data_IF_261157194680
#
_entry.id   IF_261157194680
#
_cell.length_a   1.000
_cell.length_b   1.000
_cell.length_c   1.000
_cell.angle_alpha   90.00
_cell.angle_beta   90.00
_cell.angle_gamma   90.00
#
_symmetry.space_group_name_H-M   'P 1'
#
loop_
_entity.id
_entity.type
_entity.pdbx_description
1 polymer ?
#
# COMPACT_ATOMS: atom_id res chain seq x y z
N UNK A 1 23.90 -0.57 13.07
CA UNK A 1 23.73 -0.63 11.95
C UNK A 1 22.71 0.59 11.73
N UNK A 2 22.94 1.30 11.21
CA UNK A 2 21.84 2.80 10.98
C UNK A 2 20.87 2.60 9.94
N UNK A 3 19.77 2.84 10.25
CA UNK A 3 18.77 2.41 9.41
C UNK A 3 18.53 3.56 8.84
N UNK A 4 18.84 3.71 7.30
CA UNK A 4 18.59 5.02 6.48
C UNK A 4 17.04 4.81 6.21
N UNK A 5 16.32 6.09 6.56
CA UNK A 5 15.26 6.23 6.05
C UNK A 5 15.22 6.89 4.62
N UNK A 6 14.84 6.52 4.33
CA UNK A 6 14.44 6.82 2.51
C UNK A 6 13.48 7.84 2.41
N UNK A 7 14.52 9.49 2.13
CA UNK A 7 13.96 10.44 2.43
C UNK A 7 12.61 10.55 1.31
N UNK A 8 11.56 10.77 1.76
CA UNK A 8 10.34 11.00 0.44
C UNK A 8 10.77 12.29 0.20
N UNK A 9 11.34 12.63 -0.85
CA UNK A 9 12.09 14.17 -1.21
C UNK A 9 11.42 13.93 -2.49
N UNK A 10 10.20 14.93 -3.01
CA UNK A 10 9.57 15.38 -3.72
C UNK A 10 9.55 14.89 -5.35
N UNK A 11 9.73 13.66 -5.82
CA UNK A 11 9.60 12.68 -6.78
C UNK A 11 8.16 11.62 -6.90
N UNK A 12 8.00 11.40 -5.49
CA UNK A 12 6.57 10.66 -5.69
C UNK A 12 5.37 11.34 -5.22
N UNK A 13 4.30 11.04 -5.69
CA UNK A 13 3.16 11.95 -6.04
C UNK A 13 2.51 11.29 -4.24
N UNK A 14 1.89 11.76 -3.62
CA UNK A 14 1.37 11.28 -2.39
C UNK A 14 -0.38 10.79 -2.73
N UNK A 15 -0.53 10.65 -4.02
CA UNK A 15 -1.91 10.07 -4.02
C UNK A 15 -1.34 8.28 -4.61
N UNK A 16 -0.28 8.12 -4.77
CA UNK A 16 0.20 6.72 -4.97
C UNK A 16 0.55 6.38 -3.37
N UNK A 17 0.40 6.54 -2.00
CA UNK A 17 0.73 5.94 -0.81
C UNK A 17 -0.88 5.39 -0.79
N UNK A 18 -2.30 5.82 -1.45
CA UNK A 18 -3.37 5.23 -0.93
C UNK A 18 -3.22 3.68 -1.48
N UNK A 19 -3.12 3.27 -2.76
CA UNK A 19 -3.26 2.32 -3.48
C UNK A 19 -1.70 1.27 -2.65
N UNK A 20 -0.63 2.01 -2.49
CA UNK A 20 0.36 1.22 -1.33
C UNK A 20 -0.28 0.98 -0.36
N UNK A 21 -0.53 1.61 0.66
CA UNK A 21 -1.48 1.07 1.97
C UNK A 21 -2.36 -0.13 1.55
N UNK A 22 -3.22 -0.03 0.62
CA UNK A 22 -3.96 -0.80 0.54
C UNK A 22 -3.54 -1.91 0.20
N UNK A 23 -2.48 -2.28 -0.96
CA UNK A 23 -1.56 -3.52 -0.89
C UNK A 23 -1.53 -3.89 0.34
N UNK A 24 -0.36 -3.53 1.03
CA UNK A 24 0.30 -3.85 2.36
C UNK A 24 -0.96 -4.27 3.21
N UNK A 25 -2.40 -3.41 3.54
CA UNK A 25 -3.38 -3.56 4.45
C UNK A 25 -4.14 -5.23 4.25
N UNK A 26 -4.03 -5.25 2.86
CA UNK A 26 -5.15 -6.29 3.07
C UNK A 26 -4.27 -7.48 2.16
N UNK A 27 -2.84 -7.12 2.10
CA UNK A 27 -1.75 -8.39 2.04
C UNK A 27 -1.67 -9.06 3.44
N UNK A 28 -1.61 -8.28 4.37
CA UNK A 28 -1.58 -8.83 5.61
C UNK A 28 -2.80 -9.33 6.38
N UNK A 29 -3.99 -8.93 6.03
CA UNK A 29 -5.33 -9.85 6.57
C UNK A 29 -5.85 -10.65 5.74
N UNK A 30 -5.45 -10.51 4.44
CA UNK A 30 -6.39 -11.75 3.36
C UNK A 30 -4.81 -12.10 2.55
N UNK A 31 -3.81 -12.75 2.89
CA UNK A 31 -2.60 -13.23 2.10
C UNK A 31 -3.58 -14.04 0.38
N UNK A 32 -4.94 -14.47 1.01
CA UNK A 32 -5.03 -15.68 0.17
C UNK A 32 -5.82 -14.67 -1.19
N UNK A 33 -6.18 -13.47 -1.19
CA UNK A 33 -6.66 -12.57 -2.20
C UNK A 33 -5.73 -11.52 -3.09
N UNK A 34 -4.84 -11.27 -1.95
CA UNK A 34 -3.90 -10.89 -2.62
C UNK A 34 -2.73 -11.10 -1.37
N UNK A 35 -1.18 -11.35 -1.75
CA UNK A 35 -0.16 -11.39 -1.10
C UNK A 35 1.24 -10.40 -2.10
N UNK A 36 1.05 -9.08 -1.53
CA UNK A 36 1.81 -7.96 -2.00
C UNK A 36 3.11 -7.80 -0.69
N UNK A 37 4.09 -8.61 -0.51
CA UNK A 37 5.16 -8.64 0.55
C UNK A 37 5.96 -7.26 0.20
N UNK A 38 6.28 -7.08 -0.95
CA UNK A 38 7.01 -5.82 -1.38
C UNK A 38 6.11 -4.29 -0.81
N UNK A 39 4.94 -4.47 -1.12
CA UNK A 39 3.90 -3.17 -0.12
C UNK A 39 4.23 -3.00 1.43
N UNK A 40 3.72 -4.30 1.61
CA UNK A 40 4.66 -4.52 3.31
C UNK A 40 5.86 -4.02 3.49
N UNK A 41 7.10 -4.47 2.74
CA UNK A 41 8.13 -3.75 3.08
C UNK A 41 8.37 -2.58 2.76
N UNK A 42 7.64 -2.01 1.54
CA UNK A 42 8.28 -0.67 1.61
C UNK A 42 7.35 0.35 2.42
N UNK A 43 6.20 0.02 3.12
CA UNK A 43 5.79 1.02 4.37
C UNK A 43 6.33 0.73 5.31
N UNK A 44 6.93 -0.02 5.74
CA UNK A 44 7.84 -0.07 7.14
C UNK A 44 9.02 0.31 7.16
N UNK A 45 9.49 0.59 6.09
CA UNK A 45 10.61 1.20 5.39
C UNK A 45 10.45 2.75 5.49
N UNK A 46 9.47 3.31 4.46
CA UNK A 46 9.24 4.77 4.56
C UNK A 46 8.67 4.99 6.12
N UNK A 47 9.38 6.52 6.42
CA UNK A 47 9.07 7.59 7.04
C UNK A 47 7.67 8.18 7.14
N UNK A 48 6.64 7.76 6.79
CA UNK A 48 5.16 8.31 6.57
C UNK A 48 4.10 7.83 7.18
N UNK A 49 3.41 9.08 7.91
CA UNK A 49 2.46 8.27 8.83
C UNK A 49 1.54 7.89 7.80
N UNK A 50 1.27 6.73 7.91
CA UNK A 50 0.04 6.38 6.91
C UNK A 50 -1.61 6.06 7.96
N UNK A 51 -1.63 6.49 8.72
CA UNK A 51 -3.36 7.04 9.87
C UNK A 51 -4.05 7.70 8.78
N UNK A 52 -3.75 8.82 8.16
CA UNK A 52 -3.99 9.55 7.41
C UNK A 52 -4.84 9.33 6.26
N UNK A 53 -3.96 8.66 5.87
CA UNK A 53 -4.42 7.65 4.27
C UNK A 53 -5.48 6.88 4.98
N UNK A 54 -5.34 5.98 5.99
CA UNK A 54 -6.58 5.24 6.63
C UNK A 54 -7.64 5.69 6.32
N UNK A 55 -7.58 7.08 7.51
CA UNK A 55 -8.79 7.56 7.19
C UNK A 55 -9.58 8.13 5.98
N UNK A 56 -8.46 8.83 5.42
CA UNK A 56 -9.53 9.08 4.36
C UNK A 56 -9.96 8.08 2.86
N UNK A 57 -9.35 7.21 3.26
CA UNK A 57 -9.82 5.51 2.25
C UNK A 57 -11.08 5.01 3.46
N UNK A 58 -11.01 4.98 4.18
CA UNK A 58 -12.25 4.13 4.73
C UNK A 58 -11.89 2.52 4.90
N UNK A 59 -13.02 2.00 4.59
CA UNK A 59 -13.43 0.99 4.52
C UNK A 59 -13.75 0.59 3.13
N UNK A 60 -14.75 1.31 2.60
CA UNK A 60 -15.16 1.13 1.25
C UNK A 60 -14.18 1.18 0.18
N UNK A 61 -13.21 2.72 -0.06
CA UNK A 61 -12.07 2.91 -0.64
C UNK A 61 -11.17 2.07 -0.62
N UNK A 62 -10.68 1.59 0.08
CA UNK A 62 -9.75 1.10 0.60
C UNK A 62 -10.01 -0.69 -0.18
N UNK A 63 -10.97 -1.14 0.32
CA UNK A 63 -11.63 -2.16 -0.91
C UNK A 63 -11.81 -2.46 -1.93
N UNK A 64 -11.89 -1.35 -2.63
CA UNK A 64 -12.19 -0.62 -3.83
C UNK A 64 -10.42 -0.90 -4.50
N UNK A 65 -9.89 -0.26 -3.60
CA UNK A 65 -7.78 -0.40 -4.09
C UNK A 65 -7.70 -2.27 -4.10
N UNK A 66 -8.44 -3.21 -3.00
CA UNK A 66 -7.78 -4.33 -3.65
C UNK A 66 -8.40 -4.76 -4.34
N UNK A 67 -9.70 -4.71 -4.75
CA UNK A 67 -10.59 -5.42 -5.90
C UNK A 67 -9.79 -4.46 -7.57
N UNK A 68 -9.29 -3.44 -7.35
CA UNK A 68 -7.98 -2.53 -8.12
C UNK A 68 -6.91 -3.84 -8.20
N UNK A 69 -6.14 -4.25 -7.45
CA UNK A 69 -5.13 -4.16 -7.44
C UNK A 69 -5.18 -6.18 -7.81
N UNK A 70 -6.38 -6.91 -7.24
CA UNK A 70 -6.70 -8.27 -7.86
C UNK A 70 -7.04 -7.94 -9.51
N UNK A 71 -7.93 -7.23 -9.89
CA UNK A 71 -7.62 -7.44 -11.16
C UNK A 71 -7.41 -6.34 -12.03
N UNK A 72 -6.20 -6.29 -11.95
CA UNK A 72 -5.13 -5.90 -12.51
C UNK A 72 -4.23 -7.15 -12.71
N UNK A 73 -4.15 -8.06 -11.41
CA UNK A 73 -3.26 -8.97 -11.67
C UNK A 73 -3.79 -10.29 -12.40
N UNK A 74 -4.81 -10.30 -12.23
CA UNK A 74 -5.83 -11.23 -12.95
C UNK A 74 -5.61 -10.85 -14.63
N UNK A 75 -5.38 -10.30 -14.80
CA UNK A 75 -5.86 -9.35 -16.46
C UNK A 75 -4.53 -9.72 -16.98
N UNK A 76 -3.44 -10.23 -16.26
CA UNK A 76 -2.04 -10.23 -16.58
C UNK A 76 -1.56 -11.96 -17.08
N UNK A 77 -2.88 -13.11 -16.86
CA UNK A 77 -2.74 -14.10 -16.95
C UNK A 77 -3.90 -14.45 -18.80
#
# INVERSE_FOLDING_TARGET
>A
MSQDSIPFEGTVQETMLGPLWARAKYSQISPELLDDQKAIEIIKNIDYDFSKIQEYLGEWRGLGLLVRAKSFDEALI
#
